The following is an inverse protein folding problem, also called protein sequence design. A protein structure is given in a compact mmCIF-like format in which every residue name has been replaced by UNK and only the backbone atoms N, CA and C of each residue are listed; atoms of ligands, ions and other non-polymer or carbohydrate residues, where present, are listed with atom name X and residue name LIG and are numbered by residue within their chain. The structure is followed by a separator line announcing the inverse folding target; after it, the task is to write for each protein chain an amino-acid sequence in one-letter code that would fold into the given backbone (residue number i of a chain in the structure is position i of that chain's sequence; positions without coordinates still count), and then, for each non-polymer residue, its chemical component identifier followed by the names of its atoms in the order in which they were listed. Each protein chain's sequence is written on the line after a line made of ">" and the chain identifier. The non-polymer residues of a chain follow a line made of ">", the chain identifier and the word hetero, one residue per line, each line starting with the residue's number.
data_IF_078089292701
#
_entry.id   IF_078089292701
#
_cell.length_a   1.000
_cell.length_b   1.000
_cell.length_c   1.000
_cell.angle_alpha   90.00
_cell.angle_beta   90.00
_cell.angle_gamma   90.00
#
_symmetry.space_group_name_H-M   'P 1'
#
loop_
_entity.id
_entity.type
_entity.pdbx_description
1 polymer ?
#
# COMPACT_ATOMS: atom_id res chain seq x y z
N UNK A 1 -11.03 4.32 35.49
CA UNK A 1 -10.00 4.12 35.62
C UNK A 1 -9.43 3.30 34.65
N UNK A 2 -9.40 3.60 33.02
CA UNK A 2 -8.32 2.83 32.51
C UNK A 2 -7.68 3.74 31.15
N UNK A 3 -7.10 4.73 31.65
CA UNK A 3 -6.36 5.77 30.84
C UNK A 3 -5.43 4.45 29.69
N UNK A 4 -5.68 4.26 28.56
CA UNK A 4 -4.43 3.34 27.69
C UNK A 4 -3.23 4.94 27.76
N UNK A 5 -2.57 4.56 28.13
CA UNK A 5 -1.19 5.77 28.48
C UNK A 5 -0.83 6.31 27.32
N UNK A 6 -1.41 7.86 27.58
CA UNK A 6 -0.19 8.52 26.70
C UNK A 6 0.85 8.09 26.27
N UNK A 7 1.73 7.64 26.99
CA UNK A 7 2.91 7.05 27.05
C UNK A 7 3.52 5.98 26.21
N UNK A 8 2.55 5.08 25.74
CA UNK A 8 2.60 4.23 24.20
C UNK A 8 2.49 4.85 22.89
N UNK A 9 2.64 5.68 22.64
CA UNK A 9 2.42 6.66 21.59
C UNK A 9 3.70 7.18 21.77
N UNK A 10 3.93 8.06 22.93
CA UNK A 10 5.15 8.75 22.84
C UNK A 10 6.90 7.82 23.06
N UNK A 11 6.60 6.60 23.11
CA UNK A 11 7.71 5.96 22.73
C UNK A 11 7.92 5.18 21.34
N UNK A 12 6.94 5.17 20.66
CA UNK A 12 7.01 5.04 19.29
C UNK A 12 7.29 6.18 17.67
N UNK A 13 7.46 7.53 18.79
CA UNK A 13 7.45 8.68 17.97
C UNK A 13 9.46 8.96 17.53
N UNK A 14 10.17 8.51 18.99
CA UNK A 14 11.57 8.86 18.33
C UNK A 14 12.36 7.53 17.14
N UNK A 15 11.65 6.80 17.11
CA UNK A 15 11.85 5.46 16.06
C UNK A 15 12.07 6.26 14.23
N UNK A 16 10.30 6.83 14.04
CA UNK A 16 10.03 7.46 13.20
C UNK A 16 10.95 8.19 12.71
N UNK A 17 10.95 9.78 13.51
CA UNK A 17 12.17 10.67 13.24
C UNK A 17 13.69 9.97 12.77
N UNK A 18 13.89 8.84 13.22
CA UNK A 18 15.33 8.62 12.84
C UNK A 18 15.76 8.36 12.00
N UNK A 19 14.75 7.54 11.23
CA UNK A 19 14.64 6.75 10.08
C UNK A 19 14.24 7.86 8.84
N UNK A 20 14.82 9.23 9.13
CA UNK A 20 15.37 10.04 8.21
C UNK A 20 16.27 10.34 8.05
N UNK A 21 17.41 10.22 8.41
CA UNK A 21 18.74 10.67 9.01
C UNK A 21 19.41 9.50 8.09
N UNK A 22 19.38 8.29 8.63
CA UNK A 22 20.33 7.00 8.08
C UNK A 22 20.15 7.22 6.78
N UNK A 23 21.41 7.10 5.84
CA UNK A 23 21.20 7.04 4.47
C UNK A 23 20.97 5.59 4.08
N UNK A 24 20.33 5.13 4.08
CA UNK A 24 19.59 3.57 4.40
C UNK A 24 18.64 3.95 2.62
N UNK A 25 18.70 3.90 1.66
CA UNK A 25 17.67 3.73 0.44
C UNK A 25 16.28 3.71 0.97
N UNK A 26 15.42 4.69 0.87
CA UNK A 26 14.36 4.43 0.59
C UNK A 26 13.54 3.55 0.94
N UNK A 27 12.52 3.46 2.07
CA UNK A 27 11.86 2.48 2.23
C UNK A 27 10.24 3.30 1.55
N UNK A 28 9.94 2.94 0.45
CA UNK A 28 8.31 3.00 -0.33
C UNK A 28 7.53 3.75 0.80
N UNK A 29 6.80 5.32 0.57
CA UNK A 29 5.86 5.66 0.74
C UNK A 29 5.52 6.26 -0.53
N UNK A 30 4.33 6.52 -1.36
CA UNK A 30 3.67 5.75 -1.59
C UNK A 30 3.89 4.77 -2.86
N UNK A 31 2.86 3.90 -3.56
CA UNK A 31 2.89 3.24 -5.03
C UNK A 31 4.20 2.19 -4.63
N UNK A 32 3.12 0.87 -4.87
CA UNK A 32 3.54 -0.63 -5.24
C UNK A 32 4.64 -1.60 -4.60
N UNK A 33 4.08 -2.31 -4.42
CA UNK A 33 5.44 -3.20 -3.54
C UNK A 33 6.39 -3.67 -4.20
N UNK A 34 7.30 -3.37 -3.39
CA UNK A 34 9.00 -4.11 -3.30
C UNK A 34 9.14 -4.75 -3.95
N UNK A 35 9.87 -4.43 -5.16
CA UNK A 35 10.13 -5.43 -6.37
C UNK A 35 9.53 -6.64 -6.08
N UNK A 36 8.73 -7.20 -6.95
CA UNK A 36 7.95 -8.62 -6.98
C UNK A 36 7.38 -8.45 -8.08
N UNK A 37 7.15 -10.11 -8.83
CA UNK A 37 6.44 -10.47 -10.20
C UNK A 37 5.37 -9.57 -9.80
N UNK A 38 4.71 -8.70 -10.44
CA UNK A 38 3.23 -8.51 -10.85
C UNK A 38 2.34 -9.84 -11.64
N UNK A 39 2.97 -10.38 -11.21
CA UNK A 39 2.67 -11.80 -12.51
C UNK A 39 0.88 -12.27 -11.74
N UNK A 40 0.81 -12.15 -10.62
CA UNK A 40 -0.48 -12.78 -9.94
C UNK A 40 -1.74 -11.51 -9.62
N UNK A 41 -2.14 -10.62 -9.83
CA UNK A 41 -2.92 -9.78 -9.85
C UNK A 41 -4.52 -10.41 -9.86
N UNK A 42 -4.76 -11.18 -10.41
CA UNK A 42 -6.09 -12.40 -10.06
C UNK A 42 -6.03 -13.25 -8.69
N UNK A 43 -5.04 -13.44 -8.36
CA UNK A 43 -4.32 -14.19 -6.80
C UNK A 43 -5.48 -13.60 -5.99
N UNK A 44 -5.86 -14.81 -5.17
CA UNK A 44 -6.41 -14.92 -3.41
C UNK A 44 -5.65 -13.60 -2.65
N UNK A 45 -4.15 -13.61 -2.61
CA UNK A 45 -3.59 -13.24 -2.05
C UNK A 45 -3.52 -11.07 -2.09
N UNK A 46 -4.29 -11.37 -3.07
CA UNK A 46 -3.96 -9.34 -3.76
C UNK A 46 -5.66 -8.69 -2.90
N UNK A 47 -6.29 -9.73 -2.82
CA UNK A 47 -8.21 -9.53 -2.86
C UNK A 47 -8.67 -8.98 -0.98
N UNK A 48 -7.36 -9.39 -0.50
CA UNK A 48 -7.79 -9.76 1.06
C UNK A 48 -6.49 -9.76 1.91
N UNK A 49 -6.40 -10.43 3.42
CA UNK A 49 -5.09 -10.44 4.25
C UNK A 49 -4.71 -11.75 4.69
N UNK A 50 -3.82 -12.20 3.71
CA UNK A 50 -3.60 -13.16 3.69
C UNK A 50 -2.05 -13.91 4.00
N UNK A 51 -1.29 -12.78 3.96
CA UNK A 51 0.12 -12.62 4.80
C UNK A 51 0.90 -13.80 3.50
N UNK A 52 1.11 -13.20 2.67
CA UNK A 52 1.82 -14.01 1.52
C UNK A 52 1.33 -15.47 0.86
N UNK A 53 0.43 -15.61 1.60
CA UNK A 53 -0.12 -17.09 0.87
C UNK A 53 -1.29 -17.27 0.07
N UNK A 54 -0.85 -17.72 -1.06
CA UNK A 54 -2.02 -18.09 -2.07
C UNK A 54 -2.63 -19.69 -2.21
N UNK A 55 -3.75 -19.76 -3.06
CA UNK A 55 -3.71 -21.46 -3.12
C UNK A 55 -2.68 -21.89 -3.90
N UNK A 56 -2.55 -23.16 -3.33
CA UNK A 56 -1.34 -23.81 -4.03
C UNK A 56 -2.41 -25.21 -5.01
N UNK A 57 -1.71 -25.59 -6.23
CA UNK A 57 -2.37 -26.16 -6.86
C UNK A 57 -1.25 -27.54 -6.75
N UNK A 58 -1.83 -28.80 -6.99
CA UNK A 58 -0.39 -30.39 -6.95
C UNK A 58 -1.64 -31.20 -7.39
N UNK A 59 -0.61 -32.23 -6.94
CA UNK A 59 -1.20 -33.48 -7.32
C UNK A 59 -1.17 -34.29 -6.12
N UNK A 60 -2.64 -35.53 -6.38
CA UNK A 60 -2.68 -36.59 -4.97
C UNK A 60 -1.54 -37.31 -5.62
N UNK A 61 -1.24 -38.23 -5.04
CA UNK A 61 0.27 -39.36 -5.66
C UNK A 61 -0.37 -40.40 -4.68
N UNK A 62 -1.03 -41.26 -5.36
CA UNK A 62 -0.92 -42.88 -4.47
C UNK A 62 -0.22 -43.74 -4.28
N UNK A 63 -0.13 -45.01 -3.82
CA UNK A 63 1.05 -45.73 -3.82
C UNK A 63 1.07 -46.23 -5.15
N UNK A 64 -0.62 -46.71 -5.89
CA UNK A 64 -0.47 -47.30 -6.92
C UNK A 64 -1.50 -46.07 -8.05
N UNK A 65 -1.44 -46.37 -9.48
CA UNK A 65 -2.43 -45.68 -10.01
C UNK A 65 -1.82 -44.49 -10.54
N UNK A 66 -2.63 -43.47 -11.00
CA UNK A 66 -2.73 -42.47 -11.50
C UNK A 66 -2.65 -41.29 -11.17
N UNK A 67 -2.12 -40.45 -11.15
CA UNK A 67 -2.00 -39.33 -10.02
C UNK A 67 -3.23 -38.15 -10.32
N UNK A 68 -3.86 -37.98 -9.13
CA UNK A 68 -4.97 -36.59 -9.50
C UNK A 68 -4.76 -35.67 -9.16
N UNK A 69 -5.68 -34.35 -9.53
CA UNK A 69 -5.30 -33.20 -9.52
C UNK A 69 -5.93 -32.50 -8.02
N UNK A 70 -4.96 -31.74 -7.47
CA UNK A 70 -5.39 -31.08 -6.17
C UNK A 70 -5.41 -29.99 -5.64
N UNK A 71 -6.47 -29.22 -5.32
CA UNK A 71 -5.88 -27.85 -4.52
C UNK A 71 -6.10 -28.06 -2.94
N UNK A 72 -4.97 -26.92 -2.45
CA UNK A 72 -5.19 -26.88 -1.36
C UNK A 72 -5.18 -25.29 -1.09
N UNK A 73 -6.18 -25.19 0.13
CA UNK A 73 -7.05 -23.65 -0.01
C UNK A 73 -6.26 -23.18 1.18
N UNK A 74 -6.09 -21.78 1.74
CA UNK A 74 -5.96 -21.09 2.51
C UNK A 74 -7.12 -21.11 3.24
N UNK A 75 -6.82 -21.41 4.87
CA UNK A 75 -7.71 -21.12 5.47
C UNK A 75 -8.52 -19.29 6.17
N UNK A 76 -8.95 -19.21 5.35
CA UNK A 76 -9.46 -18.09 5.56
C UNK A 76 -11.10 -17.51 5.71
N UNK A 77 -10.95 -16.57 6.47
CA UNK A 77 -11.92 -16.01 7.11
C UNK A 77 -12.68 -14.48 6.90
N UNK A 78 -13.82 -14.10 6.68
CA UNK A 78 -14.38 -13.12 6.73
C UNK A 78 -14.53 -12.39 8.28
N UNK A 79 -13.59 -11.46 8.34
CA UNK A 79 -13.90 -11.06 9.71
C UNK A 79 -14.21 -9.30 9.84
N UNK A 80 -14.57 -8.79 10.84
CA UNK A 80 -14.87 -7.51 10.74
C UNK A 80 -13.43 -6.84 11.86
N UNK A 81 -12.90 -6.17 11.48
CA UNK A 81 -11.71 -5.50 11.86
C UNK A 81 -11.55 -3.93 12.10
N UNK A 82 -11.33 -3.64 13.14
CA UNK A 82 -11.84 -2.37 13.57
C UNK A 82 -10.14 -1.48 13.50
N UNK A 83 -10.57 -0.18 12.95
CA UNK A 83 -9.49 0.26 12.89
C UNK A 83 -9.32 1.56 13.49
N UNK A 84 -8.46 1.93 14.41
CA UNK A 84 -8.62 3.01 15.30
C UNK A 84 -7.96 4.59 14.51
N UNK A 85 -7.45 4.20 13.43
CA UNK A 85 -7.28 6.09 12.63
C UNK A 85 -8.34 6.00 12.00
N UNK A 86 -9.26 5.11 11.34
CA UNK A 86 -9.75 5.91 10.47
C UNK A 86 -11.77 5.22 11.19
N UNK A 87 -11.80 4.82 12.22
CA UNK A 87 -12.51 4.83 13.63
C UNK A 87 -13.68 4.04 12.73
N UNK A 88 -13.25 3.27 11.88
CA UNK A 88 -14.32 2.26 11.40
C UNK A 88 -14.08 1.01 10.91
N UNK A 89 -15.27 0.03 10.77
CA UNK A 89 -15.04 -1.49 11.14
C UNK A 89 -14.79 -1.89 9.74
N UNK A 90 -14.15 -2.86 9.09
CA UNK A 90 -13.39 -3.19 7.42
C UNK A 90 -13.81 -4.85 7.81
N UNK A 91 -14.86 -5.21 6.82
CA UNK A 91 -14.92 -6.56 6.43
C UNK A 91 -13.70 -6.86 5.16
N UNK A 92 -13.37 -7.57 5.51
CA UNK A 92 -12.21 -8.32 5.40
C UNK A 92 -11.93 -9.80 4.91
N UNK A 93 -11.70 -10.77 4.21
CA UNK A 93 -11.12 -11.86 4.18
C UNK A 93 -9.94 -12.18 4.90
N UNK A 94 -9.60 -12.74 5.39
CA UNK A 94 -8.08 -12.73 6.45
C UNK A 94 -7.65 -14.33 6.78
N UNK A 95 -6.37 -14.85 6.65
CA UNK A 95 -6.21 -15.86 6.90
C UNK A 95 -5.46 -16.31 8.61
N UNK A 96 -6.10 -17.19 8.95
CA UNK A 96 -6.15 -17.31 10.46
C UNK A 96 -5.36 -17.09 11.38
N UNK A 97 -3.33 -17.09 10.62
CA UNK A 97 -2.66 -16.69 11.41
C UNK A 97 -2.34 -15.40 11.02
N UNK A 98 -3.04 -14.55 10.12
CA UNK A 98 -2.41 -13.45 9.73
C UNK A 98 -3.76 -12.46 11.27
N UNK A 99 -4.92 -13.50 11.45
CA UNK A 99 -5.52 -13.02 12.55
C UNK A 99 -4.92 -12.62 13.63
N UNK A 100 -3.76 -13.78 13.96
CA UNK A 100 -3.23 -14.40 15.29
C UNK A 100 -1.87 -13.04 15.36
N UNK A 101 -1.26 -12.45 13.86
CA UNK A 101 -0.32 -11.93 13.89
C UNK A 101 -1.34 -10.42 14.49
N UNK A 102 -2.20 -10.26 13.77
CA UNK A 102 -3.17 -8.53 14.02
C UNK A 102 -3.35 -8.53 16.05
N UNK A 103 -3.56 -9.73 16.26
CA UNK A 103 -3.80 -9.76 17.66
C UNK A 103 -2.34 -9.46 18.49
N UNK A 104 -1.40 -10.36 17.43
CA UNK A 104 -0.20 -10.01 18.38
C UNK A 104 0.47 -8.50 18.15
N UNK A 105 0.27 -8.33 16.91
CA UNK A 105 0.99 -6.73 16.59
C UNK A 105 -0.01 -6.06 17.68
N UNK A 106 -1.54 -5.89 18.05
CA UNK A 106 -2.03 -4.85 18.70
C UNK A 106 -3.36 -4.72 17.98
N UNK A 107 -3.51 -4.43 16.98
CA UNK A 107 -4.39 -3.96 16.02
C UNK A 107 -3.82 -4.09 14.54
N UNK A 108 -5.40 -3.79 14.24
CA UNK A 108 -5.51 -4.20 12.20
C UNK A 108 -4.44 -2.70 11.65
N UNK A 109 -3.75 -1.41 12.31
CA UNK A 109 -3.41 -0.36 12.13
C UNK A 109 -1.82 -0.75 12.20
N UNK A 110 -1.54 -1.29 13.58
CA UNK A 110 -0.21 -1.44 13.38
C UNK A 110 0.31 -2.40 12.99
N UNK A 111 -0.20 -3.57 12.62
CA UNK A 111 -0.31 -5.01 11.94
C UNK A 111 0.29 -4.05 10.37
N UNK A 112 -0.77 -3.46 9.70
CA UNK A 112 -0.59 -2.31 8.07
C UNK A 112 0.97 -1.74 8.14
N UNK A 113 1.11 -0.66 9.07
CA UNK A 113 2.19 0.42 9.33
C UNK A 113 3.78 -0.39 9.46
N UNK A 114 3.64 -1.51 10.20
CA UNK A 114 5.14 -1.88 10.29
C UNK A 114 5.44 -2.37 9.02
N UNK A 115 6.98 -1.59 9.32
CA UNK A 115 8.16 -1.18 7.94
C UNK A 115 8.51 -2.15 7.96
N UNK A 116 8.85 -3.38 8.35
CA UNK A 116 9.44 -4.74 8.25
C UNK A 116 9.19 -5.14 6.33
N UNK A 117 10.39 -5.12 5.49
CA UNK A 117 10.51 -5.64 4.24
C UNK A 117 9.64 -7.21 4.26
N UNK A 118 9.86 -8.34 5.15
CA UNK A 118 8.73 -9.11 4.90
C UNK A 118 7.34 -8.47 5.24
N UNK A 119 7.12 -7.83 5.78
CA UNK A 119 5.64 -7.08 5.98
C UNK A 119 4.99 -6.96 4.75
N UNK A 120 5.90 -5.82 3.90
CA UNK A 120 5.44 -4.99 2.73
C UNK A 120 5.07 -6.05 2.08
N UNK A 121 5.76 -7.12 1.69
CA UNK A 121 5.40 -8.21 0.76
C UNK A 121 4.70 -8.94 1.23
N UNK A 122 3.82 -9.06 2.03
CA UNK A 122 2.75 -9.89 2.82
C UNK A 122 1.29 -9.23 2.74
N UNK A 123 1.77 -7.45 2.69
CA UNK A 123 -0.01 -7.02 2.77
C UNK A 123 -0.42 -7.13 1.46
N UNK A 124 -0.21 -7.24 0.10
CA UNK A 124 -0.90 -7.71 -1.29
C UNK A 124 -1.46 -6.10 -1.66
N UNK A 125 -2.05 -6.13 -2.60
CA UNK A 125 -2.87 -5.24 -2.78
C UNK A 125 -4.14 -4.24 -1.51
N UNK A 126 -5.04 -5.36 -1.46
CA UNK A 126 -5.55 -4.62 -0.46
C UNK A 126 -4.96 -4.14 0.71
N UNK A 127 -4.32 -5.08 1.36
CA UNK A 127 -3.14 -4.59 2.77
C UNK A 127 -2.51 -3.28 2.42
N UNK A 128 -1.94 -3.20 0.98
CA UNK A 128 -1.48 -1.63 0.70
C UNK A 128 -2.52 -0.58 0.25
N UNK A 129 -3.62 -1.00 -0.03
CA UNK A 129 -4.84 0.10 -0.25
C UNK A 129 -4.83 0.54 1.48
N UNK A 130 -5.19 -0.24 2.38
CA UNK A 130 -5.47 0.07 3.37
C UNK A 130 -4.07 0.85 4.64
N UNK A 131 -3.22 0.14 4.37
CA UNK A 131 -1.88 0.58 4.78
C UNK A 131 -1.80 2.45 4.64
N UNK A 132 -2.26 2.78 2.92
CA UNK A 132 -2.13 3.87 2.61
C UNK A 132 -3.42 5.18 2.83
N UNK A 133 -4.35 4.55 3.27
CA UNK A 133 -5.77 5.03 3.85
C UNK A 133 -5.44 5.62 5.40
N UNK A 134 -4.77 4.48 5.95
CA UNK A 134 -4.14 4.29 7.53
C UNK A 134 -3.11 5.49 7.33
N UNK A 135 -1.67 5.76 6.88
CA UNK A 135 -0.88 6.28 6.35
C UNK A 135 -1.27 7.81 6.25
N UNK A 136 -2.48 8.15 5.12
CA UNK A 136 -2.96 9.34 4.89
C UNK A 136 -3.64 9.71 6.01
N UNK A 137 -4.29 9.37 6.99
CA UNK A 137 -5.15 9.91 8.02
C UNK A 137 -4.34 10.33 9.07
N UNK A 138 -3.17 9.29 9.57
CA UNK A 138 -2.31 10.12 10.86
C UNK A 138 -1.15 10.68 10.43
N UNK A 139 -0.92 10.57 9.04
CA UNK A 139 0.59 11.50 8.93
C UNK A 139 -0.15 12.34 7.65
N UNK A 140 -1.48 13.22 7.95
CA UNK A 140 -1.61 14.25 6.86
C UNK A 140 -0.33 15.03 6.44
N UNK A 141 0.75 15.63 7.19
CA UNK A 141 2.09 16.16 7.03
C UNK A 141 2.99 16.13 6.20
N UNK A 142 2.78 14.13 6.71
CA UNK A 142 4.35 13.44 5.97
C UNK A 142 3.42 12.56 4.77
N UNK A 143 3.26 13.59 3.89
CA UNK A 143 3.09 13.16 2.40
C UNK A 143 4.52 13.38 2.18
N UNK A 144 4.99 11.68 1.53
CA UNK A 144 6.58 11.86 1.32
C UNK A 144 6.78 12.56 -0.14
N UNK A 145 5.51 12.73 -0.72
CA UNK A 145 5.50 13.66 -2.17
C UNK A 145 5.98 14.90 -1.86
N UNK A 146 5.67 15.33 -0.87
CA UNK A 146 5.48 16.84 -0.03
C UNK A 146 6.80 17.02 0.02
N UNK A 147 7.11 15.88 1.36
CA UNK A 147 8.54 15.80 1.91
C UNK A 147 9.93 16.05 1.06
N UNK A 148 9.42 14.85 0.24
CA UNK A 148 10.80 15.15 -0.83
C UNK A 148 10.55 16.25 -2.42
N UNK A 149 9.68 17.18 -1.83
CA UNK A 149 9.14 17.79 -2.54
C UNK A 149 10.62 19.22 -2.84
N UNK A 150 11.58 19.32 -3.80
CA UNK A 150 12.83 20.13 -3.71
C UNK A 150 12.22 21.52 -3.44
N UNK A 151 12.54 22.26 -2.49
CA UNK A 151 12.07 23.75 -2.42
C UNK A 151 12.03 24.69 -3.02
N UNK A 152 13.32 24.40 -4.10
CA UNK A 152 13.28 25.55 -5.06
C UNK A 152 12.09 25.31 -6.14
N UNK A 153 11.45 26.25 -6.79
CA UNK A 153 10.84 26.05 -7.88
C UNK A 153 10.86 25.40 -8.56
N UNK A 154 11.86 25.85 -9.34
CA UNK A 154 12.96 25.10 -10.81
C UNK A 154 12.59 23.86 -10.64
N UNK A 155 13.21 23.15 -9.51
CA UNK A 155 13.46 21.42 -9.16
C UNK A 155 11.98 20.81 -8.85
N UNK A 156 10.90 21.55 -8.43
CA UNK A 156 9.83 21.37 -8.27
C UNK A 156 9.20 21.20 -9.27
N UNK A 157 9.04 21.87 -10.38
CA UNK A 157 8.38 21.97 -11.43
C UNK A 157 9.15 20.81 -12.50
N UNK A 158 9.97 20.66 -12.37
CA UNK A 158 10.71 19.31 -13.00
C UNK A 158 10.24 18.24 -12.15
N UNK A 159 10.63 17.83 -11.02
CA UNK A 159 10.01 16.80 -10.95
C UNK A 159 8.32 16.33 -11.11
N UNK A 160 7.62 17.13 -10.70
CA UNK A 160 5.73 17.37 -10.86
C UNK A 160 6.02 16.78 -12.34
N UNK A 161 6.56 17.47 -13.33
CA UNK A 161 6.86 16.39 -15.14
C UNK A 161 7.01 15.22 -14.99
N UNK A 162 7.97 15.29 -14.53
CA UNK A 162 8.95 13.77 -14.44
C UNK A 162 7.92 12.69 -13.95
N UNK A 163 7.28 12.89 -12.80
CA UNK A 163 6.48 11.96 -12.22
C UNK A 163 4.92 12.16 -12.97
N UNK A 164 4.11 12.80 -13.45
CA UNK A 164 3.33 13.15 -14.66
C UNK A 164 3.53 12.07 -15.64
N UNK A 165 4.93 12.23 -16.39
CA UNK A 165 5.07 11.65 -17.41
C UNK A 165 4.97 9.66 -17.26
N UNK A 166 5.49 9.91 -15.92
CA UNK A 166 5.51 8.34 -15.18
C UNK A 166 4.00 7.59 -15.09
N UNK A 167 3.45 8.47 -14.51
CA UNK A 167 2.18 8.22 -14.38
C UNK A 167 1.26 8.16 -15.21
N UNK A 168 1.34 8.78 -16.35
CA UNK A 168 0.67 8.51 -17.71
C UNK A 168 1.23 7.84 -18.77
N UNK A 169 2.56 7.63 -18.69
CA UNK A 169 3.06 6.17 -19.40
C UNK A 169 2.27 5.06 -18.60
N UNK A 170 2.02 5.08 -17.47
CA UNK A 170 2.07 3.80 -16.77
C UNK A 170 0.23 3.82 -16.64
N UNK A 171 -0.56 4.48 -17.11
CA UNK A 171 -1.97 4.71 -17.45
C UNK A 171 -2.64 4.19 -18.84
N UNK A 172 -2.51 3.15 -19.03
CA UNK A 172 -2.46 2.73 -20.55
C UNK A 172 -3.87 2.96 -21.08
N UNK A 173 -3.88 4.08 -21.50
CA UNK A 173 -4.29 3.97 -22.90
C UNK A 173 -3.82 5.19 -23.75
N UNK A 174 -3.41 5.09 -25.48
CA UNK A 174 -2.90 6.21 -25.83
C UNK A 174 -4.30 7.47 -26.31
N UNK A 175 -5.44 7.04 -26.39
CA UNK A 175 -6.39 8.03 -26.19
C UNK A 175 -6.50 9.11 -24.97
N UNK A 176 -6.14 8.12 -23.86
CA UNK A 176 -6.74 8.62 -22.65
C UNK A 176 -5.64 10.00 -22.21
N UNK A 177 -4.20 9.78 -22.95
CA UNK A 177 -2.79 10.67 -22.88
C UNK A 177 -3.15 12.00 -23.46
N UNK A 178 -3.94 11.67 -24.93
CA UNK A 178 -4.20 12.69 -25.78
C UNK A 178 -4.82 13.61 -25.29
N UNK A 179 -5.79 12.93 -24.24
CA UNK A 179 -7.11 13.69 -24.40
C UNK A 179 -6.85 14.44 -23.61
N UNK A 180 -5.99 14.03 -22.44
CA UNK A 180 -5.26 14.72 -21.18
C UNK A 180 -4.22 15.66 -21.31
N UNK A 181 -3.58 15.83 -22.40
CA UNK A 181 -2.66 16.42 -23.21
C UNK A 181 -3.56 18.01 -23.87
N UNK A 182 -4.46 17.38 -24.31
CA UNK A 182 -5.48 18.78 -25.10
C UNK A 182 -6.06 19.12 -23.56
N UNK A 183 -6.45 18.77 -22.92
CA UNK A 183 -7.29 19.44 -21.48
C UNK A 183 -6.24 21.00 -20.80
N UNK A 184 -5.48 20.12 -20.43
CA UNK A 184 -4.01 21.00 -19.98
C UNK A 184 -3.85 21.94 -21.01
N UNK A 185 -3.19 21.81 -22.21
CA UNK A 185 -3.32 23.08 -22.74
C UNK A 185 -4.52 24.31 -22.90
N UNK A 186 -5.54 23.54 -23.08
CA UNK A 186 -7.15 24.20 -22.68
C UNK A 186 -7.19 24.69 -21.68
N UNK A 187 -6.46 24.65 -20.49
CA UNK A 187 -6.54 25.11 -19.22
C UNK A 187 -5.42 26.29 -19.21
N UNK A 188 -4.42 25.97 -19.45
CA UNK A 188 -2.75 26.70 -19.98
C UNK A 188 -3.35 28.01 -20.48
N UNK A 189 -3.89 27.95 -21.39
CA UNK A 189 -4.41 29.15 -22.92
C UNK A 189 -5.49 29.82 -22.36
N UNK A 190 -6.30 29.02 -21.11
CA UNK A 190 -7.19 30.16 -20.34
C UNK A 190 -6.83 30.74 -19.06
N UNK A 191 -5.97 30.08 -18.68
CA UNK A 191 -5.11 31.15 -17.60
C UNK A 191 -4.61 32.12 -18.23
N UNK A 192 -3.85 31.92 -19.34
CA UNK A 192 -2.92 33.01 -19.68
C UNK A 192 -3.92 34.28 -20.35
N UNK A 193 -5.33 34.00 -21.09
CA UNK A 193 -6.20 34.92 -21.31
C UNK A 193 -6.65 35.67 -20.25
N UNK A 194 -6.97 34.76 -18.82
CA UNK A 194 -7.52 35.72 -17.64
C UNK A 194 -6.11 36.67 -16.78
N UNK A 195 -5.15 36.25 -17.49
CA UNK A 195 -4.17 36.98 -16.74
C UNK A 195 -3.31 38.27 -17.69
N UNK A 196 -4.25 39.00 -18.32
CA UNK A 196 -4.28 40.62 -19.39
C UNK A 196 -5.12 41.07 -18.87
#
# INVERSE_FOLDING_TARGET
>A
MTMASKDTLTKLLPRLRALSKDGRKTHAFPFLPVVGRIQEVKSIFQRGLYGGSSTYYGKNVPDKGPKTLRTWEVNAHTKRLWSDALQMHFRLNVRARVLKTIKKDGGLDEYLLKSTPSRLKQLGLRGTELRSLVAYKLFPDCNPVIDSMPSEPKKQAFYVKTVLQTVMKLNRSRKFRARMEKLMQAKEAKSATNSI
#
